data_IF_716047562682
#
_entry.id   IF_716047562682
#
_cell.length_a   1.000
_cell.length_b   1.000
_cell.length_c   1.000
_cell.angle_alpha   90.00
_cell.angle_beta   90.00
_cell.angle_gamma   90.00
#
_symmetry.space_group_name_H-M   'P 1'
#
loop_
_entity.id
_entity.type
_entity.pdbx_description
1 polymer ?
#
# COMPACT_ATOMS: atom_id res chain seq x y z
N UNK A 1 -31.70 -74.71 -54.45
CA UNK A 1 -30.32 -74.75 -54.30
C UNK A 1 -29.81 -73.01 -52.94
N UNK A 2 -30.12 -73.24 -51.84
CA UNK A 2 -30.14 -72.43 -50.74
C UNK A 2 -28.93 -71.80 -50.57
N UNK A 3 -28.09 -71.09 -50.94
CA UNK A 3 -26.71 -70.33 -50.60
C UNK A 3 -26.90 -69.71 -49.03
N UNK A 4 -26.50 -70.77 -48.22
CA UNK A 4 -26.47 -70.33 -46.54
C UNK A 4 -24.72 -69.33 -46.04
N UNK A 5 -24.96 -67.97 -46.46
CA UNK A 5 -23.88 -67.20 -46.42
C UNK A 5 -22.97 -67.45 -45.08
N UNK A 6 -21.69 -67.35 -45.12
CA UNK A 6 -20.79 -67.81 -43.92
C UNK A 6 -20.99 -66.84 -42.74
N UNK A 7 -21.24 -67.28 -41.40
CA UNK A 7 -21.45 -66.50 -40.04
C UNK A 7 -19.97 -65.65 -39.73
N UNK A 8 -18.81 -65.60 -40.53
CA UNK A 8 -17.55 -65.12 -39.85
C UNK A 8 -18.11 -63.70 -40.55
N UNK A 9 -18.98 -62.94 -41.40
CA UNK A 9 -19.22 -62.13 -41.66
C UNK A 9 -19.65 -61.11 -40.49
N UNK A 10 -20.65 -61.59 -39.83
CA UNK A 10 -21.34 -60.89 -38.49
C UNK A 10 -20.30 -60.55 -37.18
N UNK A 11 -19.68 -61.27 -37.11
CA UNK A 11 -18.24 -61.20 -35.67
C UNK A 11 -17.39 -60.21 -36.30
N UNK A 12 -17.04 -59.68 -37.60
CA UNK A 12 -16.13 -58.69 -38.04
C UNK A 12 -16.79 -57.27 -38.17
N UNK A 13 -18.36 -57.29 -38.40
CA UNK A 13 -18.67 -56.22 -38.17
C UNK A 13 -19.31 -55.78 -37.09
N UNK A 14 -19.38 -56.56 -36.01
CA UNK A 14 -19.71 -56.00 -34.76
C UNK A 14 -18.21 -56.08 -34.23
N UNK A 15 -17.03 -56.21 -34.13
CA UNK A 15 -15.56 -56.26 -33.37
C UNK A 15 -15.25 -54.42 -34.43
N UNK A 16 -15.77 -54.20 -35.42
CA UNK A 16 -15.48 -52.83 -35.98
C UNK A 16 -16.50 -51.72 -35.50
N UNK A 17 -17.73 -52.06 -35.57
CA UNK A 17 -18.60 -51.06 -34.61
C UNK A 17 -18.31 -50.75 -33.12
N UNK A 18 -17.39 -51.92 -32.49
CA UNK A 18 -16.97 -51.76 -30.80
C UNK A 18 -16.07 -50.90 -30.51
N UNK A 19 -15.13 -51.21 -32.27
CA UNK A 19 -14.05 -50.58 -31.38
C UNK A 19 -13.83 -48.58 -32.23
N UNK A 20 -15.25 -48.37 -32.98
CA UNK A 20 -15.34 -47.06 -33.29
C UNK A 20 -15.82 -46.46 -32.35
N UNK A 21 -16.93 -46.69 -31.68
CA UNK A 21 -17.07 -46.68 -30.59
C UNK A 21 -16.87 -46.07 -29.56
N UNK A 22 -15.85 -47.65 -28.99
CA UNK A 22 -15.10 -47.39 -27.74
C UNK A 22 -13.37 -45.68 -28.23
N UNK A 23 -13.84 -45.92 -29.66
CA UNK A 23 -12.56 -44.46 -29.55
C UNK A 23 -13.86 -43.27 -30.21
N UNK A 24 -14.59 -43.00 -29.98
CA UNK A 24 -15.46 -42.01 -30.08
C UNK A 24 -15.66 -41.78 -28.89
N UNK A 25 -15.90 -42.09 -28.00
CA UNK A 25 -16.30 -42.78 -26.69
C UNK A 25 -15.03 -41.55 -25.65
N UNK A 26 -13.62 -42.36 -26.05
CA UNK A 26 -12.29 -41.98 -25.49
C UNK A 26 -12.12 -40.67 -26.45
N UNK A 27 -12.41 -40.48 -27.53
CA UNK A 27 -11.95 -38.76 -28.09
C UNK A 27 -13.12 -37.84 -27.24
N UNK A 28 -14.60 -37.93 -26.77
CA UNK A 28 -15.76 -37.46 -26.12
C UNK A 28 -14.91 -37.36 -24.93
N UNK A 29 -14.62 -37.72 -24.48
CA UNK A 29 -14.10 -38.23 -23.14
C UNK A 29 -12.69 -36.93 -22.72
N UNK A 30 -11.88 -36.81 -23.74
CA UNK A 30 -10.92 -36.06 -23.92
C UNK A 30 -11.33 -34.17 -24.26
N UNK A 31 -12.25 -34.33 -24.89
CA UNK A 31 -13.01 -33.18 -25.12
C UNK A 31 -13.56 -32.56 -24.15
N UNK A 32 -14.14 -32.89 -23.46
CA UNK A 32 -14.68 -32.79 -21.88
C UNK A 32 -13.65 -32.27 -21.30
N UNK A 33 -12.51 -33.07 -21.05
CA UNK A 33 -11.47 -32.66 -19.71
C UNK A 33 -10.79 -31.59 -20.72
N UNK A 34 -10.22 -31.12 -22.14
CA UNK A 34 -9.76 -29.75 -22.40
C UNK A 34 -11.03 -29.22 -22.03
N UNK A 35 -12.45 -28.84 -22.37
CA UNK A 35 -13.17 -27.94 -22.54
C UNK A 35 -13.23 -27.76 -21.12
N UNK A 36 -13.31 -28.60 -19.96
CA UNK A 36 -13.35 -28.72 -18.74
C UNK A 36 -12.57 -27.98 -18.06
N UNK A 37 -10.87 -28.02 -18.46
CA UNK A 37 -9.78 -27.25 -18.18
C UNK A 37 -9.79 -25.55 -18.37
N UNK A 38 -10.22 -25.15 -19.58
CA UNK A 38 -10.62 -24.48 -20.20
C UNK A 38 -12.04 -23.50 -18.97
N UNK A 39 -12.81 -24.16 -18.99
CA UNK A 39 -13.95 -23.42 -18.15
C UNK A 39 -12.87 -22.69 -16.32
N UNK A 40 -12.18 -23.76 -15.86
CA UNK A 40 -11.67 -23.51 -14.60
C UNK A 40 -10.53 -22.81 -14.72
N UNK A 41 -9.83 -22.60 -15.66
CA UNK A 41 -9.21 -21.17 -15.92
C UNK A 41 -9.58 -19.65 -16.23
N UNK A 42 -10.93 -19.50 -16.37
CA UNK A 42 -11.46 -18.27 -16.54
C UNK A 42 -12.14 -17.48 -15.13
N UNK A 43 -11.91 -17.78 -14.40
CA UNK A 43 -12.23 -17.27 -13.03
C UNK A 43 -11.05 -16.99 -12.11
N UNK A 44 -9.76 -16.79 -12.28
CA UNK A 44 -8.88 -16.03 -11.71
C UNK A 44 -9.69 -14.75 -11.78
N UNK A 45 -10.38 -14.08 -11.31
CA UNK A 45 -10.07 -12.54 -11.30
C UNK A 45 -8.74 -12.52 -10.54
N UNK A 46 -8.24 -11.61 -11.54
CA UNK A 46 -7.06 -10.70 -11.30
C UNK A 46 -7.51 -9.98 -10.14
N UNK A 47 -7.18 -10.50 -8.81
CA UNK A 47 -7.79 -9.97 -8.18
C UNK A 47 -6.53 -8.35 -7.90
N UNK A 48 -6.95 -7.02 -8.04
CA UNK A 48 -5.93 -5.78 -8.37
C UNK A 48 -5.27 -5.65 -7.55
N UNK A 49 -3.89 -6.13 -7.53
CA UNK A 49 -2.97 -6.30 -6.35
C UNK A 49 -3.16 -4.85 -6.01
N UNK A 50 -3.55 -4.69 -4.56
CA UNK A 50 -3.18 -3.35 -4.09
C UNK A 50 -2.28 -2.71 -3.37
N UNK A 51 -1.83 -1.69 -5.01
CA UNK A 51 -0.46 -1.01 -5.48
C UNK A 51 -0.82 0.17 -4.23
N UNK A 52 0.75 0.89 -3.81
CA UNK A 52 0.65 2.14 -3.50
C UNK A 52 0.49 3.01 -4.91
N UNK A 53 -0.12 4.18 -4.56
CA UNK A 53 0.34 5.20 -5.97
C UNK A 53 1.78 5.77 -6.00
N UNK A 54 2.02 5.58 -7.51
CA UNK A 54 3.03 6.10 -7.71
C UNK A 54 3.33 7.30 -6.91
N UNK A 55 4.73 7.54 -6.00
CA UNK A 55 5.16 9.23 -5.77
C UNK A 55 6.19 10.01 -6.99
N UNK A 56 6.47 9.15 -7.49
CA UNK A 56 7.61 9.76 -8.73
C UNK A 56 6.56 10.20 -9.79
N UNK A 57 7.06 10.71 -10.64
CA UNK A 57 6.13 11.32 -12.21
C UNK A 57 6.65 9.66 -13.06
N UNK A 58 6.11 9.17 -13.63
CA UNK A 58 5.99 8.35 -14.72
C UNK A 58 7.32 8.75 -15.75
N UNK A 59 7.29 9.78 -16.05
CA UNK A 59 8.19 10.17 -17.02
C UNK A 59 9.65 10.91 -16.14
N UNK A 60 9.87 10.69 -15.38
CA UNK A 60 10.74 10.99 -14.31
C UNK A 60 12.21 9.74 -14.56
N UNK A 61 13.15 10.21 -15.46
CA UNK A 61 14.07 9.54 -15.64
C UNK A 61 14.87 9.83 -14.67
N UNK A 62 15.70 9.16 -13.43
CA UNK A 62 16.56 9.54 -12.68
C UNK A 62 17.94 8.76 -13.10
N UNK A 63 18.76 9.55 -13.73
CA UNK A 63 20.45 8.67 -14.58
C UNK A 63 20.56 8.01 -12.55
N UNK A 64 21.28 6.42 -12.92
CA UNK A 64 21.68 5.79 -12.36
C UNK A 64 23.00 6.71 -11.67
N UNK A 65 22.93 6.84 -10.10
CA UNK A 65 24.13 7.61 -9.59
C UNK A 65 25.34 6.92 -9.38
N UNK A 66 26.57 7.23 -9.34
CA UNK A 66 27.66 7.33 -8.75
C UNK A 66 27.71 6.69 -7.71
N UNK A 67 27.98 5.64 -7.24
CA UNK A 67 28.02 5.51 -5.22
C UNK A 67 28.94 4.96 -5.26
N UNK A 68 30.83 5.29 -5.73
CA UNK A 68 31.53 4.47 -5.84
C UNK A 68 32.44 5.21 -4.41
N UNK A 69 32.48 6.53 -4.76
CA UNK A 69 32.73 7.43 -3.26
C UNK A 69 32.66 7.17 -1.83
N UNK A 70 31.74 6.62 -1.98
CA UNK A 70 30.67 6.60 -0.50
C UNK A 70 31.24 5.49 0.21
N UNK A 71 31.83 5.95 0.60
CA UNK A 71 32.65 4.99 1.90
C UNK A 71 31.97 4.53 3.25
N UNK A 72 30.91 5.61 3.50
CA UNK A 72 29.77 5.66 4.27
C UNK A 72 28.94 6.35 4.58
N UNK A 73 27.29 5.69 4.69
CA UNK A 73 25.76 5.83 4.32
C UNK A 73 25.59 5.90 6.21
N UNK A 74 25.31 6.90 7.18
CA UNK A 74 24.45 6.72 8.15
C UNK A 74 23.63 7.60 8.26
N UNK A 75 22.62 6.45 8.31
CA UNK A 75 21.02 6.94 8.70
C UNK A 75 20.90 7.24 10.34
N UNK A 76 20.14 7.83 10.86
CA UNK A 76 19.57 8.32 12.11
C UNK A 76 18.06 8.04 12.39
N UNK A 77 17.19 7.74 13.21
CA UNK A 77 16.30 7.39 13.42
C UNK A 77 16.08 7.40 15.05
N UNK A 78 14.67 7.07 15.19
CA UNK A 78 14.19 7.17 17.06
C UNK A 78 13.57 5.71 16.99
N UNK A 79 13.23 5.28 18.26
CA UNK A 79 12.65 3.96 18.38
C UNK A 79 11.25 4.10 18.81
N UNK A 80 10.65 5.01 19.03
CA UNK A 80 9.35 5.62 19.90
C UNK A 80 7.79 5.64 18.57
N UNK A 81 8.07 5.69 17.39
CA UNK A 81 7.32 5.43 16.53
C UNK A 81 6.96 4.15 15.56
N UNK A 82 6.25 3.16 16.22
CA UNK A 82 5.68 2.01 15.64
C UNK A 82 4.71 2.70 14.66
N UNK A 83 4.18 1.73 13.45
CA UNK A 83 5.27 0.78 13.25
C UNK A 83 6.37 1.05 12.29
N UNK A 84 7.15 2.17 11.99
CA UNK A 84 7.70 2.60 11.57
C UNK A 84 9.15 2.61 11.91
N UNK A 85 9.44 2.83 13.19
CA UNK A 85 10.56 2.39 13.90
C UNK A 85 10.14 2.32 15.30
N UNK A 86 11.07 1.06 15.76
CA UNK A 86 10.50 1.15 17.42
C UNK A 86 11.67 -0.39 17.82
N UNK A 87 11.78 -0.76 18.64
CA UNK A 87 12.42 -1.72 19.36
C UNK A 87 11.67 -2.85 19.49
N UNK A 88 12.25 -4.09 18.84
CA UNK A 88 11.82 -5.53 18.72
C UNK A 88 12.02 -6.10 20.06
N UNK A 89 11.36 -6.87 20.29
CA UNK A 89 11.63 -7.59 21.60
C UNK A 89 12.61 -8.39 22.11
N UNK A 90 13.66 -8.27 21.35
CA UNK A 90 15.26 -8.72 21.34
C UNK A 90 15.70 -7.58 21.52
N UNK A 91 15.20 -6.10 21.75
CA UNK A 91 15.55 -4.94 21.73
C UNK A 91 16.45 -4.62 20.83
N UNK A 92 16.22 -5.05 19.10
CA UNK A 92 16.99 -4.07 18.13
C UNK A 92 15.73 -3.36 17.48
N UNK A 93 16.43 -2.24 16.50
CA UNK A 93 15.82 -1.42 15.92
C UNK A 93 14.69 -2.02 14.77
N UNK A 94 13.83 -1.75 14.57
CA UNK A 94 13.17 -2.53 13.98
C UNK A 94 12.03 -1.75 13.25
N UNK A 95 10.90 -1.79 12.00
CA UNK A 95 10.02 -1.08 11.71
C UNK A 95 9.93 -1.25 9.65
N UNK A 96 9.11 -0.34 9.92
CA UNK A 96 9.08 0.10 7.84
C UNK A 96 10.13 0.71 7.92
N UNK A 97 10.71 1.96 8.46
CA UNK A 97 12.04 2.86 8.02
C UNK A 97 13.41 1.74 8.01
N UNK A 98 13.37 1.26 8.78
CA UNK A 98 14.47 0.31 8.98
C UNK A 98 14.66 -1.08 7.69
N UNK A 99 13.46 -1.00 8.08
CA UNK A 99 13.16 -2.34 6.33
C UNK A 99 13.74 -1.69 4.77
N UNK A 100 12.97 -0.16 5.11
CA UNK A 100 13.32 1.01 3.89
C UNK A 100 14.37 1.22 3.38
N UNK A 101 15.70 1.67 4.62
CA UNK A 101 16.61 1.71 4.76
C UNK A 101 17.70 1.00 3.82
N UNK A 102 17.34 -0.80 4.89
CA UNK A 102 17.83 -1.60 3.80
C UNK A 102 17.91 -2.00 2.52
N UNK A 103 16.58 -1.65 2.21
CA UNK A 103 16.04 -1.81 0.99
C UNK A 103 17.12 -0.78 0.18
N UNK A 104 16.52 0.63 0.10
CA UNK A 104 18.09 1.45 -0.32
C UNK A 104 19.09 0.97 -0.09
N UNK A 105 19.77 0.49 0.99
CA UNK A 105 21.11 0.14 0.88
C UNK A 105 21.34 -0.88 -0.23
N UNK A 106 20.40 -1.78 -0.49
CA UNK A 106 21.02 -2.98 -1.11
C UNK A 106 20.57 -2.73 -2.48
N UNK A 107 19.98 -1.57 -2.65
CA UNK A 107 19.56 -0.82 -4.24
C UNK A 107 20.42 -0.51 -5.04
N UNK A 108 21.19 0.59 -3.91
CA UNK A 108 22.49 1.13 -4.00
C UNK A 108 23.68 0.24 -3.96
N UNK A 109 23.95 -0.86 -3.47
CA UNK A 109 24.63 -1.85 -3.56
C UNK A 109 25.92 -1.01 -2.21
N UNK A 110 25.03 -0.50 -1.32
CA UNK A 110 26.14 0.40 -0.44
C UNK A 110 25.77 -0.53 1.09
N UNK A 111 25.27 -2.10 1.18
CA UNK A 111 25.29 -2.39 2.09
C UNK A 111 26.26 -2.68 3.55
N UNK A 112 27.76 -2.72 3.13
CA UNK A 112 28.87 -2.67 3.53
C UNK A 112 29.42 -1.50 4.56
N UNK A 113 28.35 -0.22 3.88
CA UNK A 113 28.62 1.11 4.29
C UNK A 113 27.67 1.54 4.81
N UNK A 114 26.67 1.44 5.11
CA UNK A 114 25.36 1.39 5.63
C UNK A 114 25.15 1.15 7.31
N UNK A 115 25.31 2.11 7.71
CA UNK A 115 25.11 2.15 9.48
C UNK A 115 23.84 2.71 9.97
N UNK A 116 23.09 2.53 10.91
CA UNK A 116 21.66 2.71 11.57
C UNK A 116 22.06 3.34 12.88
N UNK A 117 21.59 4.36 13.60
CA UNK A 117 21.82 5.36 14.59
C UNK A 117 20.48 5.67 15.32
N UNK A 118 20.74 5.58 16.56
CA UNK A 118 19.35 5.80 17.18
C UNK A 118 19.45 7.07 18.46
N UNK A 119 18.81 7.95 18.12
CA UNK A 119 19.15 8.90 19.21
C UNK A 119 17.68 10.13 19.34
N UNK A 120 17.36 10.54 20.13
CA UNK A 120 16.19 11.31 20.91
C UNK A 120 15.51 12.49 19.62
N UNK A 121 14.67 12.29 19.59
CA UNK A 121 13.76 13.06 17.95
C UNK A 121 14.28 14.42 18.26
N UNK A 122 14.81 15.33 19.24
CA UNK A 122 15.08 16.55 19.48
C UNK A 122 16.72 16.63 18.99
N UNK A 123 17.11 15.45 18.82
CA UNK A 123 18.81 15.70 18.60
C UNK A 123 18.68 15.61 17.15
N UNK A 124 17.87 14.72 16.50
CA UNK A 124 18.32 14.22 14.68
C UNK A 124 18.37 15.37 14.12
N UNK A 125 18.05 16.69 14.24
CA UNK A 125 18.63 17.58 13.07
C UNK A 125 19.90 18.21 13.09
N UNK A 126 20.53 18.21 14.33
CA UNK A 126 21.64 18.74 14.93
C UNK A 126 22.81 17.87 15.13
N UNK A 127 22.05 16.07 14.99
CA UNK A 127 22.72 14.94 14.79
C UNK A 127 23.49 14.99 13.46
N UNK A 128 22.55 15.28 12.15
CA UNK A 128 23.01 15.29 10.52
C UNK A 128 23.70 16.76 10.36
N UNK A 129 23.57 17.88 11.21
CA UNK A 129 23.84 18.97 11.03
C UNK A 129 25.64 18.74 10.99
N UNK A 130 25.84 18.52 12.40
CA UNK A 130 27.17 17.99 13.42
C UNK A 130 28.13 17.25 11.76
N UNK A 131 27.40 16.00 11.31
CA UNK A 131 27.82 15.33 10.70
C UNK A 131 27.89 13.50 11.28
N UNK A 132 27.57 13.70 12.47
CA UNK A 132 27.01 12.32 13.40
C UNK A 132 26.43 11.21 12.37
N UNK A 133 26.03 11.85 11.71
CA UNK A 133 24.65 10.72 10.50
C UNK A 133 24.70 11.84 9.56
N UNK A 134 24.44 10.86 7.93
CA UNK A 134 24.11 11.90 6.70
C UNK A 134 22.71 11.70 6.65
N UNK A 135 22.05 10.90 6.59
CA UNK A 135 20.48 10.80 6.31
C UNK A 135 19.26 10.47 7.38
N UNK A 136 18.17 11.48 7.93
CA UNK A 136 17.29 11.44 8.65
C UNK A 136 16.06 10.55 8.03
N UNK A 137 15.49 9.06 8.91
CA UNK A 137 15.04 8.29 8.42
C UNK A 137 13.67 8.01 9.46
N UNK A 138 13.06 9.43 10.22
CA UNK A 138 12.42 8.67 11.52
C UNK A 138 10.89 10.06 10.94
N UNK A 139 9.91 9.80 9.70
CA UNK A 139 9.40 11.15 9.40
C UNK A 139 9.16 12.31 9.69
N UNK A 140 10.46 12.80 9.94
CA UNK A 140 10.19 14.12 10.45
C UNK A 140 9.62 15.23 9.17
N UNK A 141 8.93 16.20 9.66
CA UNK A 141 8.11 16.59 8.43
C UNK A 141 8.74 17.98 7.51
N UNK A 142 8.97 18.35 6.59
CA UNK A 142 8.84 19.22 5.90
C UNK A 142 8.26 20.64 6.40
N UNK A 143 9.23 21.51 6.67
CA UNK A 143 8.16 22.54 7.07
C UNK A 143 9.27 23.80 6.91
N UNK A 144 8.52 25.23 6.70
CA UNK A 144 9.88 26.40 6.44
C UNK A 144 11.08 26.10 7.49
N UNK A 145 10.63 25.75 8.78
CA UNK A 145 12.29 25.86 9.97
C UNK A 145 12.89 24.65 9.74
N UNK A 146 12.75 23.45 9.25
CA UNK A 146 13.18 22.02 8.56
C UNK A 146 14.08 22.47 7.34
N UNK A 147 13.24 23.03 6.36
CA UNK A 147 13.81 23.34 5.41
C UNK A 147 15.30 24.70 5.34
N UNK A 148 15.56 24.99 6.74
CA UNK A 148 16.62 25.95 7.00
C UNK A 148 17.62 25.41 6.80
N UNK A 149 17.55 23.70 7.52
CA UNK A 149 18.86 23.39 7.65
C UNK A 149 19.31 22.17 6.80
N UNK A 150 18.11 21.79 6.41
CA UNK A 150 17.79 20.22 5.70
C UNK A 150 17.19 20.60 4.08
N UNK A 151 18.00 19.31 3.61
CA UNK A 151 16.63 18.98 2.22
C UNK A 151 16.19 17.90 2.24
N UNK A 152 15.48 17.54 1.85
CA UNK A 152 13.82 16.39 1.76
C UNK A 152 14.13 15.88 0.32
N UNK A 153 14.11 14.49 0.27
CA UNK A 153 13.37 13.96 -1.09
C UNK A 153 12.11 14.00 -1.25
N UNK A 154 12.01 13.18 -2.50
CA UNK A 154 10.62 12.87 -2.85
C UNK A 154 9.79 11.85 -1.55
N UNK A 155 8.37 12.16 -1.51
CA UNK A 155 8.12 11.04 -0.70
C UNK A 155 7.90 10.22 -0.53
N UNK A 156 8.34 8.91 -0.16
CA UNK A 156 8.18 7.57 0.14
C UNK A 156 7.04 6.48 0.40
N UNK A 157 6.46 7.71 1.26
CA UNK A 157 4.50 7.24 1.61
C UNK A 157 3.94 8.35 2.41
N UNK A 158 2.83 8.12 1.83
CA UNK A 158 1.33 9.64 1.90
C UNK A 158 0.60 9.25 3.27
N UNK A 159 0.09 10.28 3.85
CA UNK A 159 -1.43 9.78 4.45
C UNK A 159 -2.73 10.65 4.01
N UNK A 160 -3.20 9.61 2.98
CA UNK A 160 -4.70 9.77 2.78
C UNK A 160 -5.81 10.66 3.29
N UNK A 161 -6.46 11.14 3.39
CA UNK A 161 -7.53 11.32 4.17
C UNK A 161 -8.53 10.14 3.55
N UNK A 162 -9.28 9.47 4.35
CA UNK A 162 -10.31 8.71 3.74
C UNK A 162 -11.32 8.45 4.36
N UNK A 163 -12.60 8.04 3.76
CA UNK A 163 -14.27 7.79 4.14
C UNK A 163 -14.28 6.33 4.93
N UNK A 164 -14.44 6.28 6.20
CA UNK A 164 -14.92 4.88 6.63
C UNK A 164 -16.48 4.84 6.62
N UNK A 165 -17.08 4.16 6.07
CA UNK A 165 -18.53 3.46 6.48
C UNK A 165 -18.93 2.06 7.22
N UNK A 166 -19.86 1.94 7.70
CA UNK A 166 -20.34 0.47 7.92
C UNK A 166 -20.99 -0.41 6.81
N UNK A 167 -20.46 -1.63 6.41
CA UNK A 167 -20.58 -2.25 5.60
C UNK A 167 -21.98 -2.50 5.47
N UNK A 168 -23.28 -2.50 6.30
CA UNK A 168 -24.24 -2.47 6.39
C UNK A 168 -25.05 -1.25 5.27
N UNK A 169 -24.12 -0.24 5.33
CA UNK A 169 -24.42 0.93 4.51
C UNK A 169 -23.98 0.66 2.57
N UNK A 170 -24.44 0.12 1.87
CA UNK A 170 -24.27 -0.49 0.43
C UNK A 170 -24.01 1.17 -0.32
N UNK A 171 -23.24 1.54 -0.58
CA UNK A 171 -22.65 2.46 -0.73
C UNK A 171 -21.30 2.26 -2.21
N UNK A 172 -21.86 3.02 -3.32
CA UNK A 172 -20.83 2.94 -4.18
C UNK A 172 -19.79 3.46 -4.23
N UNK A 173 -18.61 2.79 -5.40
CA UNK A 173 -17.19 3.20 -5.56
C UNK A 173 -16.80 5.37 -5.59
N UNK A 174 -18.52 5.82 -6.49
CA UNK A 174 -18.36 7.00 -6.60
C UNK A 174 -19.65 7.57 -5.04
N UNK A 175 -19.19 7.89 -3.90
CA UNK A 175 -19.78 8.42 -2.87
C UNK A 175 -20.09 9.79 -3.35
N UNK A 176 -19.47 10.66 -3.61
CA UNK A 176 -19.74 11.97 -3.97
C UNK A 176 -21.36 12.39 -4.07
N UNK A 177 -22.05 12.19 -4.57
CA UNK A 177 -23.69 12.23 -5.04
C UNK A 177 -24.15 11.57 -3.72
N UNK A 178 -23.74 10.69 -2.79
CA UNK A 178 -24.26 9.91 -1.79
C UNK A 178 -23.80 11.19 -0.37
N UNK A 179 -23.23 11.92 -0.51
CA UNK A 179 -22.78 12.58 0.29
C UNK A 179 -23.60 13.55 0.86
N UNK A 180 -24.42 13.84 0.39
CA UNK A 180 -25.55 14.88 0.53
C UNK A 180 -26.57 14.60 1.29
N UNK A 181 -26.75 13.29 1.57
CA UNK A 181 -27.83 12.57 2.16
C UNK A 181 -27.33 11.68 3.00
N UNK A 182 -26.40 11.96 3.80
CA UNK A 182 -25.57 11.15 4.81
C UNK A 182 -24.47 12.31 5.70
N UNK A 183 -24.52 11.62 7.18
CA UNK A 183 -23.97 12.53 7.80
C UNK A 183 -22.59 12.23 8.20
N UNK A 184 -21.97 12.46 7.40
CA UNK A 184 -20.02 12.93 8.28
C UNK A 184 -19.81 13.12 9.76
N UNK A 185 -18.88 12.45 9.79
CA UNK A 185 -18.11 13.11 11.03
C UNK A 185 -16.37 13.14 10.60
N UNK A 186 -16.27 14.33 11.19
CA UNK A 186 -15.05 14.59 11.45
C UNK A 186 -14.32 15.18 13.20
N UNK A 187 -13.15 15.09 13.15
CA UNK A 187 -12.38 15.76 13.72
C UNK A 187 -12.40 17.35 13.93
N UNK A 188 -13.29 17.86 14.88
CA UNK A 188 -13.06 19.26 15.26
C UNK A 188 -11.87 20.46 15.04
N UNK A 189 -11.68 21.14 14.34
CA UNK A 189 -10.11 22.25 14.13
C UNK A 189 -9.05 21.21 13.40
N UNK A 190 -9.60 20.07 12.80
CA UNK A 190 -8.30 19.07 12.22
C UNK A 190 -8.27 19.49 10.72
N UNK A 191 -7.01 19.22 10.12
CA UNK A 191 -6.77 19.74 8.52
C UNK A 191 -7.35 18.87 7.95
N UNK A 192 -8.36 18.16 8.43
CA UNK A 192 -9.30 16.96 7.48
C UNK A 192 -10.72 17.52 7.60
N UNK A 193 -11.32 18.39 8.49
CA UNK A 193 -12.38 19.17 8.40
C UNK A 193 -12.21 20.11 7.41
N UNK A 194 -11.03 20.49 7.50
CA UNK A 194 -10.78 21.70 6.32
C UNK A 194 -11.12 21.57 4.77
N UNK A 195 -10.00 20.15 4.71
CA UNK A 195 -10.47 19.08 3.66
C UNK A 195 -11.99 19.04 3.15
N UNK A 196 -12.04 18.67 4.06
CA UNK A 196 -14.36 18.21 3.52
C UNK A 196 -14.59 19.26 3.39
N UNK A 197 -14.57 20.21 4.37
CA UNK A 197 -15.36 21.52 3.72
C UNK A 197 -14.94 22.16 2.14
N UNK A 198 -13.44 22.10 2.19
CA UNK A 198 -12.93 22.14 0.76
C UNK A 198 -13.68 21.29 -0.97
N UNK A 199 -13.55 20.05 -0.46
CA UNK A 199 -14.01 19.24 -1.49
C UNK A 199 -15.69 18.75 -1.18
N UNK A 200 -15.89 19.12 0.00
CA UNK A 200 -17.60 18.53 0.09
C UNK A 200 -18.35 19.82 0.66
N UNK A 201 -18.50 21.00 -0.05
CA UNK A 201 -19.42 22.09 0.89
C UNK A 201 -20.56 21.68 1.00
N UNK A 202 -21.36 20.74 0.22
CA UNK A 202 -22.94 20.84 0.49
C UNK A 202 -22.82 19.39 1.25
N UNK A 203 -22.19 18.62 1.64
CA UNK A 203 -22.55 17.52 2.54
C UNK A 203 -22.60 18.14 3.92
N UNK A 204 -23.17 17.04 4.56
CA UNK A 204 -23.76 17.17 6.14
C UNK A 204 -21.89 16.74 6.85
N UNK A 205 -22.03 17.90 7.81
CA UNK A 205 -20.89 17.36 8.57
C UNK A 205 -21.25 17.38 10.08
N UNK A 206 -21.28 16.39 10.52
CA UNK A 206 -20.40 16.71 12.14
C UNK A 206 -19.56 16.44 12.65
N UNK A 207 -19.37 17.77 13.52
CA UNK A 207 -17.78 17.84 14.55
C UNK A 207 -17.60 17.43 15.67
N UNK A 208 -16.75 16.48 16.08
CA UNK A 208 -16.39 15.54 17.54
C UNK A 208 -14.80 16.39 18.06
N UNK A 209 -14.92 16.55 19.06
CA UNK A 209 -13.53 17.29 19.58
C UNK A 209 -12.74 16.38 19.55
N UNK A 210 -12.85 14.97 20.31
CA UNK A 210 -11.78 13.75 20.49
C UNK A 210 -12.80 12.16 19.51
N UNK A 211 -11.12 12.38 18.87
CA UNK A 211 -11.56 10.80 18.14
C UNK A 211 -12.32 9.35 18.57
N UNK A 212 -12.26 9.56 19.94
CA UNK A 212 -12.96 8.28 20.30
C UNK A 212 -14.29 8.83 20.38
N UNK A 213 -14.84 9.60 20.59
CA UNK A 213 -16.25 9.89 20.30
C UNK A 213 -16.54 9.87 18.77
N UNK A 214 -15.91 10.67 18.01
CA UNK A 214 -16.09 10.27 16.04
C UNK A 214 -15.99 8.56 16.57
N UNK A 215 -15.06 8.43 16.68
CA UNK A 215 -15.65 6.35 16.20
C UNK A 215 -16.74 5.58 16.81
N UNK A 216 -16.88 5.89 18.08
CA UNK A 216 -18.09 5.56 18.77
C UNK A 216 -19.50 6.15 18.01
N UNK A 217 -19.51 7.62 17.45
CA UNK A 217 -20.73 7.77 16.75
C UNK A 217 -20.81 7.28 15.88
N UNK A 218 -19.97 6.58 14.91
CA UNK A 218 -20.44 5.94 13.22
C UNK A 218 -21.13 4.62 14.47
N UNK A 219 -19.93 3.70 15.17
CA UNK A 219 -20.32 2.63 16.37
C UNK A 219 -22.04 2.65 16.51
N UNK A 220 -22.06 3.87 16.97
CA UNK A 220 -23.63 3.83 17.27
C UNK A 220 -24.92 4.35 16.19
N UNK A 221 -24.52 4.49 14.95
CA UNK A 221 -25.04 5.14 13.86
C UNK A 221 -25.63 6.18 14.09
N UNK A 222 -24.88 7.13 14.97
CA UNK A 222 -25.59 8.60 15.35
C UNK A 222 -24.64 9.49 13.66
N UNK A 223 -23.99 8.86 13.13
CA UNK A 223 -23.40 9.72 11.76
C UNK A 223 -23.21 8.31 10.60
N UNK A 224 -22.94 8.62 9.60
CA UNK A 224 -22.95 7.40 8.55
C UNK A 224 -21.98 7.30 8.09
N UNK A 225 -20.87 7.68 8.07
CA UNK A 225 -19.29 7.67 8.04
C UNK A 225 -18.68 8.89 8.86
N UNK A 226 -17.53 7.94 8.72
CA UNK A 226 -16.26 9.39 9.03
C UNK A 226 -15.41 9.54 7.84
N UNK A 227 -14.58 11.00 8.58
CA UNK A 227 -13.77 11.46 7.51
C UNK A 227 -12.62 11.48 8.13
N UNK A 228 -11.48 10.68 8.15
CA UNK A 228 -10.35 11.33 9.08
C UNK A 228 -8.91 10.37 8.03
N UNK A 229 -7.92 10.69 9.02
CA UNK A 229 -6.43 9.90 8.62
C UNK A 229 -6.57 8.57 8.14
N UNK A 230 -6.16 8.11 7.02
CA UNK A 230 -6.69 7.06 6.83
C UNK A 230 -5.75 5.97 7.31
N UNK A 231 -4.53 6.34 7.73
CA UNK A 231 -3.82 5.47 8.49
C UNK A 231 -3.88 5.09 9.66
N UNK A 232 -4.71 7.18 10.51
CA UNK A 232 -4.98 6.51 11.88
C UNK A 232 -6.57 5.29 11.83
N UNK A 233 -7.47 5.58 10.96
CA UNK A 233 -8.33 4.48 10.56
C UNK A 233 -8.20 2.68 10.43
N UNK A 234 -6.39 2.92 9.62
CA UNK A 234 -6.97 1.69 9.73
C UNK A 234 -6.08 0.66 10.75
N UNK A 235 -5.47 1.99 11.48
CA UNK A 235 -5.19 0.83 12.79
C UNK A 235 -6.26 1.02 13.66
N UNK A 236 -7.32 1.96 13.80
CA UNK A 236 -8.80 1.74 14.73
C UNK A 236 -9.22 0.57 13.72
N UNK A 237 -9.69 0.16 12.99
CA UNK A 237 -9.94 -1.09 12.09
C UNK A 237 -9.50 -2.37 12.89
N UNK A 238 -7.65 -2.65 12.86
CA UNK A 238 -6.90 -3.53 13.24
C UNK A 238 -7.00 -3.91 15.42
N UNK A 239 -7.63 -3.15 15.78
CA UNK A 239 -8.21 -2.65 17.01
C UNK A 239 -9.17 -3.15 17.63
N UNK A 240 -10.42 -3.15 16.69
CA UNK A 240 -11.76 -3.62 16.78
C UNK A 240 -12.09 -5.02 16.63
N UNK A 241 -12.93 -5.71 17.99
CA UNK A 241 -13.60 -7.05 17.55
C UNK A 241 -14.16 -7.02 16.55
N UNK A 242 -14.80 -5.86 16.06
CA UNK A 242 -15.70 -6.28 14.57
C UNK A 242 -15.01 -5.51 13.19
N UNK A 243 -13.99 -5.56 13.26
CA UNK A 243 -12.73 -5.58 12.45
C UNK A 243 -13.88 -5.68 10.91
N UNK A 244 -14.81 -6.84 10.62
CA UNK A 244 -15.33 -6.92 9.26
C UNK A 244 -17.08 -5.88 8.95
N UNK A 245 -16.98 -5.41 10.15
CA UNK A 245 -18.19 -4.26 10.24
C UNK A 245 -17.96 -3.00 9.43
N UNK A 246 -16.93 -2.70 9.37
CA UNK A 246 -16.55 -1.56 8.79
C UNK A 246 -15.25 -1.29 7.29
N UNK A 247 -15.43 -0.57 6.46
CA UNK A 247 -14.56 -0.74 5.01
C UNK A 247 -14.27 0.79 4.91
N UNK A 248 -13.20 1.21 4.44
CA UNK A 248 -13.10 2.34 3.32
C UNK A 248 -14.08 2.27 2.15
N UNK A 249 -14.44 3.74 1.77
CA UNK A 249 -15.30 3.91 0.83
C UNK A 249 -14.59 5.14 0.03
N UNK A 250 -15.41 5.24 -1.03
CA UNK A 250 -14.58 6.13 -1.99
C UNK A 250 -13.31 5.71 -2.27
N UNK A 251 -12.52 6.61 -3.04
CA UNK A 251 -11.07 7.22 -2.94
C UNK A 251 -10.10 7.54 -1.83
N UNK A 252 -8.92 7.65 -1.96
CA UNK A 252 -7.97 8.33 -1.57
C UNK A 252 -7.78 9.56 -1.74
N UNK A 253 -7.90 10.58 -1.01
CA UNK A 253 -7.59 11.89 -0.66
C UNK A 253 -6.44 12.73 -0.26
N UNK A 254 -5.37 12.57 -1.33
CA UNK A 254 -4.33 13.05 -1.12
C UNK A 254 -4.43 14.63 -1.64
N UNK A 255 -3.93 15.73 -0.53
CA UNK A 255 -3.68 16.68 -0.62
C UNK A 255 -3.04 17.46 0.37
N UNK A 256 -1.57 17.56 -0.34
CA UNK A 256 -0.04 17.93 -0.02
C UNK A 256 -0.13 19.08 0.79
N UNK A 257 -1.00 20.07 0.46
CA UNK A 257 -1.09 21.45 1.09
C UNK A 257 -1.53 21.30 2.50
N UNK A 258 -2.63 20.39 2.36
CA UNK A 258 -3.02 20.47 3.61
C UNK A 258 -3.10 19.37 4.83
N UNK A 259 -2.40 18.09 4.05
CA UNK A 259 -1.59 16.82 4.76
C UNK A 259 -0.49 16.99 5.44
N UNK A 260 0.22 17.67 4.19
CA UNK A 260 1.78 17.87 4.01
C UNK A 260 2.10 16.55 3.12
N UNK A 261 3.74 16.68 2.77
CA UNK A 261 4.15 16.05 1.88
C UNK A 261 4.21 14.20 1.86
N UNK A 262 4.01 14.05 3.09
CA UNK A 262 4.31 12.47 3.23
C UNK A 262 5.58 12.21 4.15
N UNK A 263 5.74 11.15 4.05
CA UNK A 263 7.81 10.73 4.91
C UNK A 263 8.38 10.45 3.87
N UNK A 264 9.33 10.75 4.42
CA UNK A 264 10.38 11.99 3.02
C UNK A 264 11.88 11.52 4.38
N UNK A 265 13.18 11.21 3.36
CA UNK A 265 14.00 11.29 4.09
C UNK A 265 14.55 12.40 4.03
N UNK A 266 15.96 13.26 4.85
CA UNK A 266 15.78 14.39 4.98
C UNK A 266 17.54 14.50 5.04
N UNK A 267 18.68 15.18 4.71
CA UNK A 267 19.86 15.47 4.95
C UNK A 267 20.34 16.76 5.45
N UNK A 268 21.52 16.99 6.09
CA UNK A 268 22.02 18.24 5.90
C UNK A 268 21.96 18.80 4.68
N UNK A 269 22.02 20.36 4.35
CA UNK A 269 22.27 21.06 3.33
C UNK A 269 23.69 20.69 2.76
N UNK A 270 24.75 20.55 3.66
CA UNK A 270 26.17 20.40 3.14
C UNK A 270 26.53 19.05 2.32
N UNK A 271 25.07 17.95 2.38
CA UNK A 271 24.91 16.92 1.87
C UNK A 271 24.16 16.74 0.82
N UNK A 272 23.71 18.01 0.45
CA UNK A 272 22.52 18.12 -0.81
C UNK A 272 22.82 16.90 -2.17
N UNK A 273 23.54 16.47 -2.20
CA UNK A 273 23.99 15.44 -3.58
C UNK A 273 23.33 14.50 -3.41
N UNK A 274 23.41 13.65 -2.05
CA UNK A 274 22.48 12.84 -1.80
C UNK A 274 21.37 12.61 -2.04
N UNK A 275 20.37 13.87 -2.05
CA UNK A 275 19.10 13.39 -2.46
C UNK A 275 19.25 12.74 -3.95
N UNK A 276 19.82 13.14 -4.72
CA UNK A 276 19.69 12.41 -5.81
C UNK A 276 19.51 11.00 -6.09
N UNK A 277 20.86 10.59 -4.94
CA UNK A 277 21.24 9.23 -4.56
C UNK A 277 19.56 8.60 -4.52
N UNK A 278 19.69 8.97 -3.26
CA UNK A 278 18.14 8.10 -2.20
C UNK A 278 17.18 8.43 -3.08
N UNK A 279 16.75 9.59 -3.65
CA UNK A 279 15.58 9.75 -4.91
C UNK A 279 15.81 8.45 -5.99
N UNK A 280 16.74 8.32 -6.53
CA UNK A 280 16.93 7.58 -7.34
C UNK A 280 16.69 5.75 -6.57
N UNK A 281 17.40 5.76 -5.46
CA UNK A 281 17.14 4.43 -5.17
C UNK A 281 15.70 4.37 -4.41
N UNK A 282 14.71 5.44 -4.08
CA UNK A 282 13.38 5.39 -3.56
C UNK A 282 12.02 5.37 -4.98
N UNK A 283 12.92 5.76 -5.97
CA UNK A 283 12.32 5.33 -7.47
C UNK A 283 12.13 4.15 -7.98
N UNK A 284 13.49 3.70 -7.45
CA UNK A 284 13.92 2.34 -8.06
C UNK A 284 13.45 1.42 -7.50
N UNK A 285 12.98 1.48 -6.24
CA UNK A 285 12.44 0.23 -4.96
C UNK A 285 10.83 0.46 -5.87
N UNK A 286 10.02 2.13 -5.92
CA UNK A 286 8.91 1.89 -6.62
C UNK A 286 8.47 1.33 -7.91
N UNK A 287 9.30 1.22 -8.69
CA UNK A 287 9.09 0.60 -9.89
C UNK A 287 9.19 -1.17 -9.55
N UNK A 288 9.99 -1.39 -8.83
CA UNK A 288 10.19 -2.86 -8.95
C UNK A 288 8.92 -3.73 -7.59
N UNK A 289 8.36 -2.21 -7.16
CA UNK A 289 7.26 -3.04 -6.51
C UNK A 289 7.75 -3.36 -4.65
N UNK A 290 8.99 -2.65 -4.79
CA UNK A 290 9.81 -3.55 -3.38
C UNK A 290 8.85 -2.36 -2.35
N UNK A 291 8.58 -1.02 -2.94
CA UNK A 291 7.70 0.01 -1.82
C UNK A 291 6.42 -0.67 -1.43
N UNK A 292 5.84 -1.39 -2.31
CA UNK A 292 4.28 -1.91 -2.48
C UNK A 292 4.34 -3.07 -1.09
N UNK A 293 5.75 -3.85 -1.35
CA UNK A 293 5.58 -5.34 -0.97
C UNK A 293 6.03 -4.39 0.84
N UNK A 294 6.68 -3.77 1.34
CA UNK A 294 7.06 -3.44 2.64
C UNK A 294 5.84 -2.50 3.20
N UNK A 295 5.28 -1.85 2.50
CA UNK A 295 3.77 -1.08 2.64
C UNK A 295 2.67 -2.49 3.28
N UNK A 296 2.44 -3.20 2.33
CA UNK A 296 1.73 -4.60 2.98
C UNK A 296 1.81 -5.10 4.07
N UNK A 297 3.56 -5.47 4.06
CA UNK A 297 3.96 -6.18 5.49
C UNK A 297 3.55 -5.44 6.52
N UNK A 298 3.50 -4.13 6.63
CA UNK A 298 3.47 -3.46 7.74
C UNK A 298 1.87 -2.68 7.94
N UNK A 299 1.44 -2.48 7.11
CA UNK A 299 0.02 -2.27 7.18
C UNK A 299 -1.30 -2.93 6.13
N UNK A 300 -1.16 -3.92 6.82
CA UNK A 300 -2.49 -4.74 6.09
C UNK A 300 -3.29 -4.94 5.77
N UNK A 301 -4.13 -3.73 6.27
CA UNK A 301 -4.92 -2.32 5.67
C UNK A 301 -4.50 -1.75 5.38
N UNK A 302 -4.96 -1.69 3.77
CA UNK A 302 -4.51 -0.64 3.25
C UNK A 302 -5.51 0.62 3.01
N UNK A 303 -4.54 1.64 3.31
CA UNK A 303 -4.91 2.84 3.75
C UNK A 303 -5.32 4.01 2.26
N UNK A 304 -5.06 3.32 1.15
CA UNK A 304 -5.28 4.02 -0.24
C UNK A 304 -6.12 3.46 -1.24
#
# INVERSE_FOLDING_TARGET
MKIRKPIYVKHLQWRLQYFLLHNLYAIFIRILFVAGGFLFFSYAKAEIAERLPFFFGAREHLVQPDTRDITRLRFVTTFDFPPFNFLDQTGRIAGYNIDLLRAICSKLKLEKFCEVEVVPWKELVEHVKNGGAEVIIAGLKETSQTQQDLVFTKPYLRFPARFVASRKLNLDESINEQLVHLTSGVLSKSVHEKLFHSYFPKAKLQRFKEREELYKALQEHKIDLIFDDGFALSLWFKNQKSFNCYHFVGGAYIAPQLLGQGMQLAVAKKNEKLIDILNYALKSLEEDGKLTELYLRYFPISFY
#
